data_IF_128919443826
#
_entry.id   IF_128919443826
#
_cell.length_a   1.000
_cell.length_b   1.000
_cell.length_c   1.000
_cell.angle_alpha   90.00
_cell.angle_beta   90.00
_cell.angle_gamma   90.00
#
_symmetry.space_group_name_H-M   'P 1'
#
loop_
_entity.id
_entity.type
_entity.pdbx_description
1 polymer ?
#
# COMPACT_ATOMS: atom_id res chain seq x y z
N UNK A 1 11.53 -19.40 -56.02
CA UNK A 1 12.42 -19.30 -54.51
C UNK A 1 13.56 -18.67 -55.35
N UNK A 2 14.20 -17.64 -54.25
CA UNK A 2 15.55 -16.82 -54.34
C UNK A 2 15.41 -15.69 -55.52
N UNK A 3 16.03 -14.41 -55.35
CA UNK A 3 17.21 -14.07 -54.25
C UNK A 3 17.25 -12.89 -54.09
N UNK A 4 17.74 -11.84 -52.69
CA UNK A 4 18.52 -10.10 -52.79
C UNK A 4 17.95 -10.08 -51.31
N UNK A 5 18.88 -9.77 -50.90
CA UNK A 5 19.35 -8.52 -50.36
C UNK A 5 18.66 -7.14 -49.71
N UNK A 6 19.09 -6.51 -49.15
CA UNK A 6 20.71 -6.06 -48.32
C UNK A 6 19.44 -5.10 -46.89
N UNK A 7 20.19 -5.08 -45.95
CA UNK A 7 21.12 -3.96 -45.32
C UNK A 7 21.07 -3.67 -44.10
N UNK A 8 22.69 -3.57 -43.78
CA UNK A 8 23.52 -2.99 -42.96
C UNK A 8 22.75 -1.56 -41.96
N UNK A 9 22.83 -1.56 -40.98
CA UNK A 9 23.47 -0.34 -39.95
C UNK A 9 22.96 -0.28 -38.34
N UNK A 10 23.52 -0.67 -37.76
CA UNK A 10 24.22 0.17 -36.55
C UNK A 10 25.53 -0.62 -35.90
N UNK A 11 26.90 0.26 -35.05
CA UNK A 11 27.65 -0.55 -34.34
C UNK A 11 27.13 0.37 -32.92
N UNK A 12 27.26 -0.32 -31.98
CA UNK A 12 27.27 0.51 -30.40
C UNK A 12 28.78 0.08 -29.76
N UNK A 13 29.27 1.67 -29.84
CA UNK A 13 30.54 1.71 -29.80
C UNK A 13 30.56 1.37 -28.05
N UNK A 14 31.11 0.92 -28.04
CA UNK A 14 31.50 0.61 -26.20
C UNK A 14 33.07 1.15 -25.47
N UNK A 15 33.87 1.93 -25.96
CA UNK A 15 34.87 2.34 -25.43
C UNK A 15 34.67 3.33 -24.25
N UNK A 16 35.60 3.40 -23.10
CA UNK A 16 36.33 4.58 -22.54
C UNK A 16 36.65 3.65 -20.90
N UNK A 17 37.20 2.86 -20.83
CA UNK A 17 38.32 3.03 -19.75
C UNK A 17 38.42 4.04 -18.24
N UNK A 18 38.33 3.64 -17.21
CA UNK A 18 39.28 2.65 -16.51
C UNK A 18 40.03 4.13 -15.36
N UNK A 19 40.57 3.75 -14.09
CA UNK A 19 40.79 4.41 -13.54
C UNK A 19 40.56 5.82 -12.45
N UNK A 20 40.91 5.67 -11.50
CA UNK A 20 41.72 4.56 -10.36
C UNK A 20 41.94 5.17 -8.77
N UNK A 21 41.99 4.24 -7.64
CA UNK A 21 42.13 4.65 -6.67
C UNK A 21 41.54 5.06 -5.75
N UNK A 22 41.35 4.43 -4.65
CA UNK A 22 41.79 4.23 -3.46
C UNK A 22 41.33 3.19 -2.35
N UNK A 23 42.09 2.65 -1.68
CA UNK A 23 41.90 1.54 -0.53
C UNK A 23 41.90 3.06 0.87
N UNK A 24 41.15 2.08 1.78
CA UNK A 24 41.26 2.09 3.32
C UNK A 24 40.59 1.39 3.94
N UNK A 25 40.86 0.56 4.64
CA UNK A 25 40.05 -0.40 5.35
C UNK A 25 40.05 0.05 6.95
N UNK A 26 39.06 -0.01 7.64
CA UNK A 26 38.95 0.46 9.10
C UNK A 26 37.67 0.08 10.15
N UNK A 27 37.63 -0.96 10.51
CA UNK A 27 37.13 -1.65 12.06
C UNK A 27 35.71 -0.87 11.85
N UNK A 28 34.80 -1.39 12.85
CA UNK A 28 34.34 -1.67 13.87
C UNK A 28 34.82 -1.69 15.28
N UNK A 29 34.41 -0.66 15.90
CA UNK A 29 33.67 -0.95 17.81
C UNK A 29 33.82 0.14 17.99
N UNK A 30 32.90 0.49 19.13
CA UNK A 30 32.84 1.29 20.32
C UNK A 30 32.66 3.04 20.05
N UNK A 31 32.41 3.35 20.86
CA UNK A 31 31.23 3.57 22.50
C UNK A 31 30.43 4.52 22.51
N UNK A 32 29.54 4.03 23.34
CA UNK A 32 28.61 5.00 24.33
C UNK A 32 29.42 6.43 24.98
N UNK A 33 28.78 7.53 24.74
CA UNK A 33 29.29 8.94 26.10
C UNK A 33 27.98 10.05 25.95
N UNK A 34 27.27 9.64 27.07
CA UNK A 34 26.02 10.39 27.39
C UNK A 34 26.50 11.73 28.09
N UNK A 35 25.59 12.69 27.30
CA UNK A 35 25.51 14.22 29.18
C UNK A 35 24.33 14.93 27.98
N UNK A 36 23.22 15.04 28.49
CA UNK A 36 22.01 16.26 28.37
C UNK A 36 22.81 17.74 28.94
N UNK A 37 22.02 18.67 29.05
CA UNK A 37 20.78 18.81 28.15
C UNK A 37 20.71 20.34 27.71
N UNK A 38 19.57 20.54 26.63
CA UNK A 38 19.40 21.88 26.59
C UNK A 38 18.22 22.26 25.99
N UNK A 39 17.43 22.44 27.35
CA UNK A 39 16.00 23.36 27.21
C UNK A 39 16.03 24.20 26.25
N UNK A 40 15.34 24.63 25.10
CA UNK A 40 15.07 25.17 24.57
C UNK A 40 13.43 24.99 23.71
N UNK A 41 12.47 25.68 24.42
CA UNK A 41 11.32 25.98 24.37
C UNK A 41 10.89 26.34 22.44
N UNK A 42 10.75 25.00 22.28
CA UNK A 42 9.73 25.56 21.08
C UNK A 42 8.23 25.20 21.53
N UNK A 43 7.57 26.74 21.41
CA UNK A 43 5.79 26.58 21.73
C UNK A 43 4.89 25.23 21.36
N UNK A 44 3.94 24.87 21.54
CA UNK A 44 2.96 24.60 22.05
C UNK A 44 2.34 25.15 20.64
N UNK A 45 2.71 25.12 19.57
CA UNK A 45 1.86 25.51 18.36
C UNK A 45 0.42 24.08 18.38
N UNK A 46 -0.33 24.82 18.31
CA UNK A 46 -1.66 24.30 17.82
C UNK A 46 -1.11 22.76 16.92
N UNK A 47 -1.03 21.19 17.44
CA UNK A 47 -0.95 20.05 16.63
C UNK A 47 -2.53 20.09 16.55
N UNK A 48 -2.97 20.96 15.26
CA UNK A 48 -4.39 20.89 14.36
C UNK A 48 -4.32 19.33 13.58
N UNK A 49 -5.08 18.49 14.21
CA UNK A 49 -4.89 17.17 13.95
C UNK A 49 -5.03 17.12 11.97
N UNK A 50 -4.69 16.70 11.34
CA UNK A 50 -4.51 16.88 9.73
C UNK A 50 -6.27 16.31 9.42
N UNK A 51 -7.27 17.06 9.51
CA UNK A 51 -8.31 16.84 9.02
C UNK A 51 -8.48 15.90 7.98
N UNK A 52 -7.39 15.47 7.23
CA UNK A 52 -7.14 14.84 6.25
C UNK A 52 -6.56 13.36 6.45
N UNK A 53 -6.75 12.63 8.03
CA UNK A 53 -5.53 11.19 7.87
C UNK A 53 -7.26 10.81 8.77
N UNK A 54 -7.24 9.47 8.07
CA UNK A 54 -8.97 8.37 8.31
C UNK A 54 -9.61 8.80 7.22
N UNK A 55 -9.47 9.69 6.10
CA UNK A 55 -10.89 10.22 6.12
C UNK A 55 -12.01 9.29 5.22
N UNK A 56 -11.53 8.16 4.53
CA UNK A 56 -11.97 7.43 3.99
C UNK A 56 -12.61 6.60 5.34
N UNK A 57 -11.82 6.27 6.24
CA UNK A 57 -12.55 5.16 7.02
C UNK A 57 -13.33 5.60 8.58
N UNK A 58 -13.51 7.35 8.64
CA UNK A 58 -14.51 8.27 8.87
C UNK A 58 -15.71 8.22 8.10
N UNK A 59 -15.63 7.69 6.71
CA UNK A 59 -16.53 8.00 6.31
C UNK A 59 -17.61 6.33 5.72
N UNK A 60 -16.85 5.70 6.53
CA UNK A 60 -17.70 3.93 6.62
C UNK A 60 -18.98 3.78 5.98
N UNK A 61 -19.92 4.88 6.49
CA UNK A 61 -21.26 4.57 5.90
C UNK A 61 -21.67 4.98 4.47
N UNK A 62 -20.63 5.59 3.82
CA UNK A 62 -20.76 6.22 2.60
C UNK A 62 -20.31 4.68 1.79
N UNK A 63 -19.85 4.00 2.15
CA UNK A 63 -18.78 2.73 1.21
C UNK A 63 -19.90 1.19 1.21
N UNK A 64 -20.22 0.84 0.29
CA UNK A 64 -20.50 -0.33 -0.34
C UNK A 64 -19.59 -1.36 -0.91
N UNK A 65 -19.01 -1.82 -0.44
CA UNK A 65 -18.04 -2.51 -0.96
C UNK A 65 -18.68 -3.28 -2.23
N UNK A 66 -19.74 -3.49 -2.50
CA UNK A 66 -20.44 -4.25 -3.63
C UNK A 66 -20.09 -3.14 -4.91
N UNK A 67 -20.24 -1.84 -4.42
CA UNK A 67 -20.63 -0.77 -5.15
C UNK A 67 -19.31 0.32 -5.06
N UNK A 68 -18.15 0.22 -5.10
CA UNK A 68 -17.04 1.42 -4.62
C UNK A 68 -16.46 1.48 -6.01
N UNK A 69 -15.73 2.69 -6.05
CA UNK A 69 -14.34 2.98 -6.72
C UNK A 69 -13.39 1.99 -6.17
N UNK A 70 -12.41 1.90 -7.21
CA UNK A 70 -10.73 1.06 -6.89
C UNK A 70 -10.12 2.67 -6.00
N UNK A 71 -10.24 3.83 -6.76
CA UNK A 71 -9.61 4.08 -5.73
C UNK A 71 -10.47 4.83 -4.74
N UNK A 72 -11.34 5.21 -4.35
CA UNK A 72 -12.23 4.89 -2.80
C UNK A 72 -11.82 3.78 -2.40
N UNK A 73 -11.68 2.52 -2.69
CA UNK A 73 -11.20 1.32 -2.03
C UNK A 73 -9.36 1.29 -1.69
N UNK A 74 -8.73 1.92 -2.15
CA UNK A 74 -6.94 2.25 -2.03
C UNK A 74 -7.01 2.94 -0.87
N UNK A 75 -8.11 4.16 -0.85
CA UNK A 75 -7.71 4.79 0.26
C UNK A 75 -8.40 4.46 1.58
N UNK A 76 -9.50 3.83 1.29
CA UNK A 76 -9.87 3.00 2.41
C UNK A 76 -8.84 1.73 3.19
N UNK A 77 -7.93 1.48 1.95
CA UNK A 77 -7.00 0.18 3.04
C UNK A 77 -5.94 1.43 3.37
N UNK A 78 -5.60 2.49 2.90
CA UNK A 78 -4.48 2.90 3.22
C UNK A 78 -4.51 3.76 4.60
N UNK A 79 -5.61 3.93 5.03
CA UNK A 79 -6.18 4.72 6.34
C UNK A 79 -6.45 3.13 7.20
N UNK A 80 -6.80 2.45 7.17
CA UNK A 80 -6.51 0.97 7.60
C UNK A 80 -5.47 0.56 8.17
N UNK A 81 -4.62 0.66 6.96
CA UNK A 81 -3.17 0.20 7.45
C UNK A 81 -2.18 1.43 8.57
N UNK A 82 -2.77 2.41 7.81
CA UNK A 82 -2.13 3.68 8.54
C UNK A 82 -2.46 3.62 10.51
N UNK A 83 -4.06 3.36 10.26
CA UNK A 83 -4.08 3.01 11.68
C UNK A 83 -4.06 1.82 12.39
N UNK A 84 -3.66 0.86 11.96
CA UNK A 84 -2.79 -0.43 12.47
C UNK A 84 -1.48 0.11 12.99
N UNK A 85 -0.29 1.05 11.99
CA UNK A 85 0.77 0.94 12.51
C UNK A 85 0.85 2.14 13.32
N UNK A 86 -0.01 2.79 13.93
CA UNK A 86 -0.38 3.55 15.13
C UNK A 86 -0.96 2.99 16.37
N UNK A 87 -1.73 2.31 16.28
CA UNK A 87 -2.42 1.34 17.07
C UNK A 87 -1.80 -0.23 17.65
N UNK A 88 -1.45 -0.96 16.60
CA UNK A 88 -0.53 -2.42 16.55
C UNK A 88 -1.58 -3.27 16.49
N UNK A 89 -3.46 -3.17 16.87
CA UNK A 89 -4.46 -4.00 16.71
C UNK A 89 -4.78 -5.03 15.14
N UNK A 90 -4.34 -4.67 14.89
CA UNK A 90 -4.47 -5.48 13.57
C UNK A 90 -3.34 -6.30 12.99
N UNK A 91 -3.67 -7.95 12.59
CA UNK A 91 -2.56 -8.35 12.38
C UNK A 91 -1.92 -8.19 11.69
N UNK A 92 -0.45 -8.54 11.69
CA UNK A 92 0.33 -7.78 10.43
C UNK A 92 0.34 -8.98 8.56
N UNK A 93 -0.49 -10.06 8.85
CA UNK A 93 -0.96 -10.56 7.72
C UNK A 93 -1.82 -10.35 7.33
N UNK A 94 -2.96 -9.76 7.96
CA UNK A 94 -3.98 -9.00 7.69
C UNK A 94 -3.69 -7.66 6.60
N UNK A 95 -2.96 -7.01 7.56
CA UNK A 95 -2.09 -5.62 6.85
C UNK A 95 -1.55 -6.09 5.45
N UNK A 96 -0.35 -7.25 5.26
CA UNK A 96 0.30 -7.49 4.22
C UNK A 96 -0.59 -7.74 3.09
N UNK A 97 -1.45 -8.90 3.66
CA UNK A 97 -2.61 -9.17 2.55
C UNK A 97 -3.46 -7.78 2.01
N UNK A 98 -3.93 -6.69 3.15
CA UNK A 98 -4.60 -5.58 2.09
C UNK A 98 -3.73 -4.56 1.49
N UNK A 99 -2.38 -4.45 1.99
CA UNK A 99 -1.12 -3.84 0.91
C UNK A 99 -0.61 -4.60 0.07
N UNK A 100 -0.26 -5.84 -0.58
CA UNK A 100 -0.38 -6.54 -1.49
C UNK A 100 -1.71 -6.36 -2.46
N UNK A 101 -3.27 -5.90 -2.23
CA UNK A 101 -4.59 -5.97 -3.16
C UNK A 101 -3.91 -4.29 -3.41
N UNK A 102 -3.90 -3.43 -2.35
CA UNK A 102 -3.67 -2.10 -2.96
C UNK A 102 -2.77 -2.18 -3.95
N UNK A 103 -1.42 -2.94 -3.44
CA UNK A 103 -0.89 -2.06 -5.02
C UNK A 103 -1.42 -2.89 -6.51
N UNK A 104 -1.61 -4.19 -5.76
CA UNK A 104 -2.06 -4.97 -7.27
C UNK A 104 -3.72 -3.76 -8.15
N UNK A 105 -4.32 -3.15 -7.25
CA UNK A 105 -5.04 -2.24 -7.89
C UNK A 105 -4.37 -0.82 -8.32
N UNK A 106 -3.42 -0.21 -7.64
CA UNK A 106 -3.19 0.79 -8.29
C UNK A 106 -1.90 0.50 -9.21
N UNK A 107 -1.56 -0.33 -9.54
CA UNK A 107 -0.91 -0.72 -10.68
C UNK A 107 -1.77 -1.07 -11.93
N UNK A 108 -2.66 -2.02 -11.82
CA UNK A 108 -3.98 -1.78 -12.75
C UNK A 108 -4.37 -0.53 -13.52
N UNK A 109 -4.91 0.32 -12.44
CA UNK A 109 -5.09 1.63 -12.91
C UNK A 109 -4.04 2.46 -13.76
N UNK A 110 -2.70 2.16 -13.03
CA UNK A 110 -1.48 3.22 -13.91
C UNK A 110 -1.44 2.33 -14.78
N UNK A 111 -1.74 1.40 -14.97
CA UNK A 111 -1.76 0.59 -16.47
C UNK A 111 -2.91 0.30 -17.46
N UNK A 112 -3.57 1.25 -16.96
CA UNK A 112 -5.38 1.30 -17.62
C UNK A 112 -6.07 -0.03 -17.91
N UNK A 113 -5.24 -0.61 -17.30
CA UNK A 113 -6.32 -2.11 -17.19
C UNK A 113 -7.72 -1.95 -16.54
N UNK A 114 -7.78 -0.90 -15.02
CA UNK A 114 -8.57 -0.80 -14.30
C UNK A 114 -8.71 0.33 -13.96
N UNK A 115 -10.53 0.96 -13.95
CA UNK A 115 -10.62 2.42 -14.28
C UNK A 115 -11.31 2.76 -12.55
N UNK A 116 -10.32 3.95 -12.28
CA UNK A 116 -10.15 4.39 -11.27
C UNK A 116 -11.36 5.11 -10.86
N UNK A 117 -12.18 5.26 -11.79
CA UNK A 117 -13.24 5.99 -11.01
C UNK A 117 -14.94 5.09 -11.36
N UNK A 118 -14.69 3.70 -11.78
CA UNK A 118 -15.59 2.60 -12.27
C UNK A 118 -16.15 2.05 -11.04
N UNK A 119 -17.12 2.22 -10.79
CA UNK A 119 -17.69 1.19 -10.03
C UNK A 119 -17.77 -0.30 -9.84
N UNK A 120 -17.50 -0.95 -8.99
CA UNK A 120 -17.30 -2.23 -9.01
C UNK A 120 -17.63 -2.82 -7.70
N UNK A 121 -18.14 -4.27 -7.81
CA UNK A 121 -18.10 -5.22 -6.82
C UNK A 121 -16.30 -5.58 -6.38
N UNK A 122 -15.93 -5.05 -5.07
CA UNK A 122 -14.74 -5.45 -5.22
C UNK A 122 -14.80 -6.54 -4.04
N UNK A 123 -15.52 -7.33 -3.68
CA UNK A 123 -15.60 -8.65 -2.92
C UNK A 123 -15.63 -9.62 -4.09
N UNK A 124 -16.33 -9.30 -5.42
CA UNK A 124 -16.69 -10.23 -6.93
C UNK A 124 -15.17 -10.33 -7.68
N UNK A 125 -14.48 -8.66 -7.54
CA UNK A 125 -13.58 -8.31 -7.60
C UNK A 125 -11.79 -9.24 -7.28
N UNK A 126 -12.21 -9.73 -6.30
CA UNK A 126 -10.85 -10.23 -5.38
C UNK A 126 -10.96 -11.93 -5.85
N UNK A 127 -12.11 -12.26 -5.75
CA UNK A 127 -12.52 -12.95 -6.42
C UNK A 127 -11.69 -14.19 -7.46
N UNK A 128 -12.31 -13.09 -8.41
CA UNK A 128 -12.12 -13.15 -9.85
C UNK A 128 -10.76 -13.00 -10.10
N UNK A 129 -9.70 -12.09 -9.02
CA UNK A 129 -8.20 -12.06 -9.35
C UNK A 129 -7.63 -13.30 -9.12
N UNK A 130 -8.73 -13.88 -7.83
CA UNK A 130 -7.71 -14.95 -7.23
C UNK A 130 -7.45 -16.03 -8.14
N UNK A 131 -8.64 -16.34 -8.58
CA UNK A 131 -8.94 -17.50 -9.64
C UNK A 131 -7.83 -17.43 -11.30
N UNK A 132 -7.88 -16.04 -11.20
CA UNK A 132 -6.98 -15.12 -12.52
C UNK A 132 -5.53 -15.71 -11.86
N UNK A 133 -5.03 -15.42 -11.10
CA UNK A 133 -3.85 -15.87 -10.81
C UNK A 133 -3.34 -17.43 -10.22
N UNK A 134 -4.53 -18.16 -9.48
CA UNK A 134 -4.35 -19.70 -10.01
C UNK A 134 -4.00 -20.17 -11.18
N UNK A 135 -4.76 -19.22 -12.20
CA UNK A 135 -4.71 -20.23 -13.30
C UNK A 135 -3.61 -19.49 -14.28
N UNK A 136 -3.14 -18.32 -14.10
CA UNK A 136 -1.76 -17.65 -14.62
C UNK A 136 -0.67 -19.06 -14.01
N UNK A 137 -0.40 -18.98 -12.37
CA UNK A 137 0.55 -20.10 -11.77
C UNK A 137 0.20 -21.57 -12.61
N UNK A 138 -0.80 -21.87 -12.89
CA UNK A 138 -0.81 -22.95 -14.23
C UNK A 138 -0.30 -23.20 -15.47
N UNK A 139 -0.07 -21.94 -15.70
CA UNK A 139 -0.10 -21.71 -17.12
C UNK A 139 1.57 -22.10 -17.78
N UNK A 140 2.40 -20.92 -16.21
CA UNK A 140 3.21 -20.82 -16.26
C UNK A 140 3.96 -20.19 -14.70
N UNK A 141 3.85 -21.35 -14.23
CA UNK A 141 4.55 -21.36 -12.58
C UNK A 141 5.96 -20.97 -12.42
N UNK A 142 6.75 -21.12 -13.39
CA UNK A 142 8.03 -20.11 -13.24
C UNK A 142 8.28 -18.70 -12.90
N UNK A 143 7.31 -18.26 -13.21
CA UNK A 143 6.64 -16.78 -13.31
C UNK A 143 6.14 -16.44 -11.98
N UNK A 144 4.74 -17.18 -12.06
CA UNK A 144 4.29 -16.69 -11.38
C UNK A 144 3.35 -17.67 -10.08
N UNK A 145 4.39 -18.50 -9.69
CA UNK A 145 4.39 -19.34 -8.87
C UNK A 145 3.71 -19.02 -7.56
N UNK A 146 3.63 -17.65 -6.68
CA UNK A 146 3.51 -16.92 -5.75
C UNK A 146 2.91 -16.13 -6.07
N UNK A 147 1.73 -15.90 -6.91
CA UNK A 147 0.78 -15.29 -7.50
C UNK A 147 -0.50 -15.61 -6.51
N UNK A 148 -0.90 -16.97 -6.71
CA UNK A 148 -2.14 -17.15 -5.67
C UNK A 148 -1.87 -17.24 -4.34
N UNK A 149 -0.78 -16.87 -3.54
CA UNK A 149 -1.06 -17.13 -2.52
C UNK A 149 -0.90 -16.05 -2.33
N UNK A 150 -0.12 -14.86 -2.35
CA UNK A 150 -0.74 -13.38 -2.23
C UNK A 150 -1.94 -12.99 -2.23
N UNK A 151 -2.63 -13.57 -3.85
CA UNK A 151 -4.13 -13.12 -4.15
C UNK A 151 -4.82 -14.05 -2.88
N UNK A 152 -4.86 -14.72 -2.29
CA UNK A 152 -5.60 -15.69 -1.08
C UNK A 152 -5.17 -14.91 0.36
N UNK A 153 -3.98 -14.41 0.33
CA UNK A 153 -3.91 -13.60 1.59
C UNK A 153 -4.77 -12.30 1.09
N UNK A 154 -4.52 -11.84 0.24
CA UNK A 154 -5.29 -10.77 -0.01
C UNK A 154 -7.13 -10.78 0.01
N UNK A 155 -7.50 -11.93 -0.37
CA UNK A 155 -8.64 -12.39 -0.06
C UNK A 155 -9.03 -12.47 1.28
N UNK A 156 -8.48 -13.18 2.02
CA UNK A 156 -8.74 -13.13 2.99
C UNK A 156 -8.87 -11.94 4.16
N UNK A 157 -7.67 -11.40 4.43
CA UNK A 157 -7.96 -10.02 4.63
C UNK A 157 -9.33 -8.83 4.27
N UNK A 158 -9.59 -9.28 3.04
CA UNK A 158 -10.51 -8.43 2.72
C UNK A 158 -11.94 -8.77 3.12
N UNK A 159 -12.23 -10.29 3.08
CA UNK A 159 -13.46 -11.24 3.81
C UNK A 159 -13.45 -10.56 5.41
N UNK A 160 -11.95 -10.48 5.74
CA UNK A 160 -11.92 -10.66 7.24
C UNK A 160 -12.27 -9.40 7.81
N UNK A 161 -11.66 -8.12 7.03
CA UNK A 161 -11.74 -6.48 7.70
C UNK A 161 -13.00 -5.87 6.83
N UNK A 162 -13.37 -6.04 5.87
CA UNK A 162 -14.56 -5.56 5.37
C UNK A 162 -15.80 -5.64 5.56
N UNK A 163 -16.41 -6.36 6.66
CA UNK A 163 -17.20 -6.40 7.33
C UNK A 163 -18.20 -5.39 7.61
N UNK A 164 -19.67 -5.03 7.73
CA UNK A 164 -20.11 -3.77 7.96
C UNK A 164 -19.64 -3.23 9.71
N UNK A 165 -19.56 -4.46 10.12
CA UNK A 165 -19.35 -4.59 11.90
C UNK A 165 -17.81 -4.32 12.00
N UNK A 166 -17.18 -4.46 10.76
CA UNK A 166 -15.41 -4.37 11.41
C UNK A 166 -15.12 -3.25 10.93
N UNK A 167 -15.42 -2.76 9.92
CA UNK A 167 -15.29 -1.20 9.39
C UNK A 167 -15.74 -0.25 10.39
N UNK A 168 -17.40 -0.70 10.84
CA UNK A 168 -17.56 0.03 11.98
C UNK A 168 -16.66 0.05 13.13
N UNK A 169 -16.27 -0.69 13.61
CA UNK A 169 -15.31 -0.74 15.06
C UNK A 169 -13.88 -0.23 14.66
N UNK A 170 -12.88 -0.48 13.49
CA UNK A 170 -12.34 0.48 13.09
C UNK A 170 -12.61 2.13 12.36
N UNK A 171 -13.38 2.55 12.60
CA UNK A 171 -14.02 4.04 12.66
C UNK A 171 -14.16 4.53 13.74
N UNK A 172 -14.74 3.84 14.59
CA UNK A 172 -15.08 3.78 16.53
C UNK A 172 -12.83 4.13 16.96
N UNK A 173 -12.19 3.35 16.48
CA UNK A 173 -10.91 2.92 16.48
C UNK A 173 -10.04 3.98 16.22
N UNK A 174 -10.33 4.88 14.94
CA UNK A 174 -9.72 6.10 14.34
C UNK A 174 -10.38 7.42 15.28
N UNK A 175 -11.56 7.08 15.44
CA UNK A 175 -12.46 8.41 16.22
C UNK A 175 -11.61 8.36 17.63
N UNK A 176 -11.27 7.19 17.94
CA UNK A 176 -10.51 7.40 19.34
C UNK A 176 -9.17 7.68 19.91
N UNK A 177 -8.20 7.46 18.53
CA UNK A 177 -7.41 7.82 18.15
C UNK A 177 -7.04 9.02 17.91
N UNK A 178 -7.67 9.46 16.82
CA UNK A 178 -7.40 11.21 16.52
C UNK A 178 -7.88 11.37 17.94
N UNK A 179 -8.85 11.28 19.03
CA UNK A 179 -9.74 12.44 20.61
C UNK A 179 -7.77 12.26 21.35
N UNK A 180 -7.50 11.11 21.21
CA UNK A 180 -5.99 11.01 21.89
C UNK A 180 -5.14 12.16 21.81
N UNK A 181 -5.11 12.12 20.23
CA UNK A 181 -3.84 12.67 20.07
C UNK A 181 -4.15 14.42 20.08
N UNK A 182 -5.32 14.59 20.56
CA UNK A 182 -5.86 16.47 20.48
C UNK A 182 -5.91 16.73 18.88
N UNK A 183 -6.77 15.24 18.67
CA UNK A 183 -7.56 15.75 17.42
C UNK A 183 -9.12 17.02 17.52
N UNK A 184 -9.13 17.82 16.78
CA UNK A 184 -10.39 18.73 16.58
C UNK A 184 -11.22 17.61 15.68
N UNK A 185 -11.99 16.68 16.28
CA UNK A 185 -13.39 16.47 15.51
C UNK A 185 -14.50 17.39 15.25
N UNK A 186 -14.99 17.42 13.84
CA UNK A 186 -16.10 17.89 13.43
C UNK A 186 -17.37 17.05 14.10
N UNK A 187 -17.67 16.86 14.38
CA UNK A 187 -19.27 16.16 14.57
C UNK A 187 -20.02 16.63 13.75
N UNK A 188 -20.19 15.93 12.34
CA UNK A 188 -21.05 16.52 11.22
C UNK A 188 -22.40 15.72 12.05
N UNK A 189 -23.36 16.66 12.28
CA UNK A 189 -24.60 16.73 12.92
C UNK A 189 -25.28 15.83 12.01
N UNK A 190 -26.01 15.01 12.33
CA UNK A 190 -26.72 13.88 11.39
C UNK A 190 -28.30 14.56 11.30
#
# INVERSE_FOLDING_TARGET
MKLQNDLRNHPVLLQSTEQNNQHTSVNLHSKSEELAPNKSATTAGDIQPKRDDFNALLAVEEFDISNITPQEFTSLIADITHLSSETGKIDDSTIEGLSHFRVSLEVRMATGQLNPNAKLDMQQYVNDYTKQSENLSKQDDKTYAYSPIYANQSKQAIDTIFTQSNLENLQLEAIDFLKKSGSILIDKEV
#
